data_IF_055489676113
#
_entry.id   IF_055489676113
#
_cell.length_a   1.000
_cell.length_b   1.000
_cell.length_c   1.000
_cell.angle_alpha   90.00
_cell.angle_beta   90.00
_cell.angle_gamma   90.00
#
_symmetry.space_group_name_H-M   'P 1'
#
loop_
_entity.id
_entity.type
_entity.pdbx_description
1 polymer ?
#
# COMPACT_ATOMS: atom_id res chain seq x y z
N UNK A 1 13.01 -10.56 -1.79
CA UNK A 1 11.74 -9.70 -1.94
C UNK A 1 10.99 -10.09 -0.62
N UNK A 2 11.13 -8.62 -0.08
CA UNK A 2 9.82 -8.96 1.40
C UNK A 2 8.64 -9.61 0.93
N UNK A 3 8.01 -10.65 2.18
CA UNK A 3 7.12 -11.42 2.10
C UNK A 3 6.27 -11.40 2.96
N UNK A 4 5.10 -10.86 3.10
CA UNK A 4 4.13 -11.28 4.20
C UNK A 4 2.91 -11.89 4.52
N UNK A 5 2.46 -12.59 5.71
CA UNK A 5 1.49 -13.18 5.86
C UNK A 5 0.32 -12.56 6.15
N UNK A 6 -0.56 -12.54 5.39
CA UNK A 6 -2.22 -12.16 5.88
C UNK A 6 -3.03 -13.46 5.89
N UNK A 7 -3.49 -13.33 7.19
CA UNK A 7 -4.41 -14.11 7.45
C UNK A 7 -3.99 -16.03 6.66
N UNK A 8 -2.77 -16.11 6.97
CA UNK A 8 -2.14 -17.65 6.09
C UNK A 8 -1.73 -17.31 5.11
N UNK A 9 -2.20 -16.42 4.63
CA UNK A 9 -1.73 -16.02 3.16
C UNK A 9 -0.58 -15.53 2.48
N UNK A 10 0.74 -16.13 2.50
CA UNK A 10 1.69 -15.17 1.55
C UNK A 10 1.49 -14.31 0.26
N UNK A 11 1.88 -13.09 0.72
CA UNK A 11 1.81 -12.02 -0.26
C UNK A 11 3.12 -11.75 -0.43
N UNK A 12 4.10 -11.14 -1.99
CA UNK A 12 4.98 -10.66 -1.65
C UNK A 12 4.60 -8.62 -1.98
N UNK A 13 5.54 -8.29 -0.98
CA UNK A 13 5.09 -6.85 -1.07
C UNK A 13 5.76 -6.22 -2.38
N UNK A 14 4.90 -5.44 -2.93
CA UNK A 14 5.20 -4.92 -3.99
C UNK A 14 5.12 -3.05 -3.86
N UNK A 15 5.87 -2.20 -4.47
CA UNK A 15 5.93 -1.36 -4.48
C UNK A 15 6.05 -0.39 -5.74
N UNK A 16 5.29 0.68 -6.17
CA UNK A 16 5.30 1.09 -7.49
C UNK A 16 4.91 2.86 -7.06
N UNK A 17 5.40 3.52 -7.26
CA UNK A 17 5.50 4.86 -7.73
C UNK A 17 6.02 5.64 -6.18
N UNK A 18 6.52 5.25 -4.97
CA UNK A 18 6.46 5.29 -3.72
C UNK A 18 4.90 4.54 -2.74
N UNK A 19 4.37 4.02 -3.43
CA UNK A 19 3.17 3.33 -2.68
C UNK A 19 2.98 1.95 -2.69
N UNK A 20 2.70 1.11 -1.45
CA UNK A 20 2.56 0.20 -1.82
C UNK A 20 1.38 -0.36 -2.46
N UNK A 21 1.34 -1.40 -3.33
CA UNK A 21 0.46 -2.05 -4.23
C UNK A 21 0.07 -3.40 -4.21
N UNK A 22 -0.82 -3.90 -4.32
CA UNK A 22 -1.26 -5.40 -5.01
C UNK A 22 -1.72 -6.00 -6.09
N UNK A 23 -1.66 -6.92 -6.55
CA UNK A 23 -2.04 -7.02 -8.08
C UNK A 23 -4.11 -7.97 -7.37
N UNK A 24 -4.32 -8.17 -8.34
CA UNK A 24 -5.81 -8.47 -8.46
C UNK A 24 -6.03 -10.06 -7.76
N UNK A 25 -4.97 -10.65 -8.43
CA UNK A 25 -4.59 -12.01 -8.26
C UNK A 25 -3.84 -12.04 -6.11
N UNK A 26 -3.24 -11.07 -5.91
CA UNK A 26 -3.14 -11.30 -4.62
C UNK A 26 -4.44 -10.72 -3.72
N UNK A 27 -4.96 -10.17 -4.19
CA UNK A 27 -6.56 -9.60 -3.31
C UNK A 27 -7.28 -11.25 -3.31
N UNK A 28 -7.75 -11.92 -4.63
CA UNK A 28 -8.57 -13.06 -4.86
C UNK A 28 -7.86 -14.05 -4.00
N UNK A 29 -6.12 -14.14 -3.69
CA UNK A 29 -5.64 -14.95 -2.87
C UNK A 29 -5.65 -14.79 -1.49
N UNK A 30 -5.43 -13.83 -0.86
CA UNK A 30 -6.16 -13.38 0.28
C UNK A 30 -7.43 -13.68 1.10
N UNK A 31 -8.18 -13.08 0.15
CA UNK A 31 -9.76 -12.83 0.36
C UNK A 31 -10.56 -14.68 0.15
N UNK A 32 -9.17 -15.61 0.06
CA UNK A 32 -9.81 -16.34 -0.51
C UNK A 32 -11.01 -16.73 -1.52
N UNK A 33 -10.67 -16.05 -2.39
CA UNK A 33 -11.71 -16.37 -3.15
C UNK A 33 -11.34 -16.43 -4.77
N UNK A 34 -12.06 -17.56 -5.74
CA UNK A 34 -12.49 -18.07 -7.25
C UNK A 34 -11.19 -16.81 -7.83
N UNK A 35 -9.93 -17.73 -8.86
CA UNK A 35 -9.06 -16.67 -9.44
C UNK A 35 -10.08 -15.83 -10.33
N UNK A 36 -9.75 -14.53 -10.46
CA UNK A 36 -10.60 -13.70 -11.19
C UNK A 36 -11.96 -13.14 -10.87
N UNK A 37 -11.81 -12.83 -9.53
CA UNK A 37 -13.26 -12.79 -9.01
C UNK A 37 -12.79 -10.81 -8.70
N UNK A 38 -11.84 -10.65 -8.27
CA UNK A 38 -11.38 -9.37 -8.14
C UNK A 38 -11.01 -8.45 -9.36
N UNK A 39 -10.56 -9.58 -10.37
CA UNK A 39 -10.24 -8.81 -11.71
C UNK A 39 -11.77 -8.66 -12.80
N UNK A 40 -12.92 -9.24 -11.89
CA UNK A 40 -14.00 -9.12 -12.57
C UNK A 40 -15.04 -8.08 -12.27
N UNK A 41 -14.82 -7.87 -10.71
CA UNK A 41 -15.22 -7.18 -10.12
C UNK A 41 -14.72 -5.71 -10.46
N UNK A 42 -13.34 -5.54 -10.59
CA UNK A 42 -12.50 -4.06 -11.23
C UNK A 42 -13.08 -3.87 -12.27
N UNK A 43 -13.78 -4.86 -13.35
CA UNK A 43 -13.77 -4.51 -14.77
C UNK A 43 -15.50 -3.95 -14.44
N UNK A 44 -16.02 -4.50 -14.20
CA UNK A 44 -17.85 -4.18 -13.59
C UNK A 44 -17.97 -3.21 -13.45
N UNK A 45 -16.62 -2.16 -12.17
CA UNK A 45 -17.13 -1.08 -11.43
C UNK A 45 -15.91 -0.28 -11.69
N UNK A 46 -15.32 -0.05 -13.09
CA UNK A 46 -14.06 0.04 -13.78
C UNK A 46 -14.22 1.66 -13.93
N UNK A 47 -15.50 2.46 -14.00
CA UNK A 47 -15.88 3.66 -13.62
C UNK A 47 -15.70 4.48 -12.38
N UNK A 48 -15.95 3.62 -11.59
CA UNK A 48 -15.38 4.23 -9.94
C UNK A 48 -13.90 4.26 -9.64
N UNK A 49 -12.56 3.73 -10.37
CA UNK A 49 -11.70 3.80 -10.14
C UNK A 49 -10.99 4.68 -10.97
N UNK A 50 -10.00 5.43 -10.38
CA UNK A 50 -9.32 6.80 -10.94
C UNK A 50 -7.92 6.55 -10.97
N UNK A 51 -7.47 6.32 -12.09
CA UNK A 51 -6.20 5.90 -12.92
C UNK A 51 -5.22 6.84 -12.46
N UNK A 52 -4.06 6.62 -11.97
CA UNK A 52 -2.98 6.92 -11.05
C UNK A 52 -3.27 7.01 -9.46
N UNK A 53 -4.27 6.67 -9.22
CA UNK A 53 -5.34 7.21 -8.00
C UNK A 53 -5.07 5.58 -7.05
N UNK A 54 -6.48 5.19 -7.49
CA UNK A 54 -6.84 3.40 -6.89
C UNK A 54 -6.23 2.46 -8.03
N UNK A 55 -5.61 2.80 -8.62
CA UNK A 55 -4.96 1.82 -9.48
C UNK A 55 -3.67 2.32 -10.93
N UNK A 56 -3.00 1.36 -10.61
CA UNK A 56 -1.84 1.33 -12.10
C UNK A 56 -1.73 0.30 -13.19
N UNK A 57 -1.76 0.47 -14.62
CA UNK A 57 -1.65 0.00 -15.37
C UNK A 57 -0.33 -0.02 -15.78
N UNK A 58 0.63 -1.43 -15.97
CA UNK A 58 1.94 -1.40 -16.26
C UNK A 58 1.68 -2.65 -17.74
N UNK A 59 2.46 -2.01 -18.43
CA UNK A 59 2.93 -2.81 -19.41
C UNK A 59 3.76 -3.02 -19.83
N UNK A 60 4.87 -2.26 -18.94
CA UNK A 60 6.36 -2.81 -19.58
C UNK A 60 6.93 -4.07 -18.78
N UNK A 61 7.53 -4.59 -19.75
CA UNK A 61 7.82 -6.12 -19.65
C UNK A 61 8.63 -6.45 -18.39
N UNK A 62 10.11 -5.53 -17.90
CA UNK A 62 11.22 -4.74 -17.14
C UNK A 62 10.58 -4.29 -15.73
N UNK A 63 9.33 -3.41 -15.66
CA UNK A 63 8.85 -3.25 -14.54
C UNK A 63 7.83 -4.43 -14.03
N UNK A 64 7.45 -4.96 -14.77
CA UNK A 64 6.51 -6.21 -14.48
C UNK A 64 7.22 -7.25 -13.67
N UNK A 65 8.49 -7.72 -14.64
CA UNK A 65 9.48 -8.70 -13.45
C UNK A 65 10.15 -7.88 -12.46
N UNK A 66 10.15 -6.87 -12.34
CA UNK A 66 10.98 -6.01 -10.98
C UNK A 66 10.17 -6.42 -10.12
N UNK A 67 8.33 -6.17 -10.04
CA UNK A 67 7.56 -6.79 -9.24
C UNK A 67 7.37 -7.60 -9.05
N UNK A 68 8.07 -9.00 -9.42
CA UNK A 68 8.17 -10.22 -9.07
C UNK A 68 7.14 -10.94 -9.70
N UNK A 69 6.36 -9.88 -11.08
CA UNK A 69 4.98 -10.77 -11.47
C UNK A 69 5.62 -11.86 -12.77
N UNK A 70 5.24 -12.94 -12.25
CA UNK A 70 5.30 -13.78 -13.41
C UNK A 70 4.11 -14.36 -13.63
N UNK A 71 3.93 -15.10 -15.19
CA UNK A 71 3.06 -16.30 -15.73
C UNK A 71 3.70 -17.68 -15.20
N UNK A 72 2.45 -18.74 -14.79
CA UNK A 72 2.70 -19.76 -14.60
C UNK A 72 3.40 -20.66 -15.23
N UNK A 73 3.00 -20.43 -16.53
CA UNK A 73 3.39 -21.50 -17.81
C UNK A 73 4.87 -20.47 -18.44
N UNK A 74 5.32 -19.19 -18.01
CA UNK A 74 6.82 -19.03 -18.41
C UNK A 74 6.19 -17.45 -19.32
N UNK A 75 6.64 -16.41 -19.57
CA UNK A 75 6.58 -15.76 -20.17
C UNK A 75 6.15 -14.23 -19.57
N UNK A 76 5.69 -12.97 -19.66
CA UNK A 76 5.77 -12.12 -19.63
C UNK A 76 4.70 -11.47 -19.27
N UNK A 77 3.59 -10.96 -18.36
CA UNK A 77 2.43 -10.50 -18.71
C UNK A 77 2.57 -9.00 -19.23
N UNK A 78 1.28 -9.40 -20.26
CA UNK A 78 1.49 -7.98 -21.39
C UNK A 78 0.94 -6.82 -21.20
N UNK A 79 0.21 -6.80 -19.92
CA UNK A 79 -0.32 -5.84 -19.09
C UNK A 79 -0.84 -5.98 -17.50
N UNK A 80 0.20 -5.32 -16.49
CA UNK A 80 -1.17 -5.99 -14.58
C UNK A 80 -1.66 -4.44 -14.39
N UNK A 81 -2.96 -4.97 -14.08
CA UNK A 81 -3.11 -3.83 -13.18
C UNK A 81 -2.89 -4.19 -11.72
N UNK A 82 -1.99 -2.68 -10.97
CA UNK A 82 -1.40 -2.88 -9.40
C UNK A 82 -2.88 -1.99 -8.90
N UNK A 83 -3.07 -2.72 -7.78
CA UNK A 83 -4.22 -1.55 -7.55
C UNK A 83 -3.77 -0.93 -5.54
N UNK A 84 -3.67 0.31 -5.61
CA UNK A 84 -3.66 1.06 -4.24
C UNK A 84 -4.52 0.77 -3.14
N UNK A 85 -4.41 1.23 -2.13
CA UNK A 85 -4.49 1.01 -1.03
C UNK A 85 -6.25 1.69 -0.76
N UNK A 86 -6.21 2.87 -1.26
CA UNK A 86 -7.97 3.15 -1.86
C UNK A 86 -8.74 2.71 -2.87
N UNK A 87 -8.10 2.00 -3.68
CA UNK A 87 -8.44 0.63 -4.88
C UNK A 87 -9.06 0.07 -4.11
N UNK A 88 -7.87 -0.71 -3.46
CA UNK A 88 -8.47 -2.04 -2.85
C UNK A 88 -9.34 -2.17 -1.76
N UNK A 89 -9.83 -0.99 -1.13
CA UNK A 89 -10.84 -0.33 -0.36
C UNK A 89 -12.10 -0.34 -1.48
N UNK A 90 -12.08 -0.02 -2.59
CA UNK A 90 -13.48 0.37 -3.35
C UNK A 90 -13.47 -1.26 -4.03
N UNK A 91 -12.44 -2.05 -3.88
CA UNK A 91 -12.61 -3.08 -4.56
C UNK A 91 -13.21 -4.35 -3.85
N UNK A 92 -13.19 -4.40 -2.28
CA UNK A 92 -13.49 -5.10 -0.86
C UNK A 92 -14.87 -4.80 -1.38
N UNK A 93 -15.28 -3.83 -1.28
CA UNK A 93 -16.57 -3.11 -0.86
C UNK A 93 -17.74 -3.82 -1.06
N UNK A 94 -17.89 -5.11 -2.17
CA UNK A 94 -18.44 -6.26 -2.46
C UNK A 94 -18.26 -7.42 -1.32
N UNK A 95 -17.28 -7.49 -0.95
CA UNK A 95 -16.87 -8.79 0.16
C UNK A 95 -17.38 -8.27 1.32
N UNK A 96 -18.46 -9.19 2.35
CA UNK A 96 -18.61 -8.78 3.07
C UNK A 96 -18.81 -10.42 4.07
N UNK A 97 -18.07 -10.78 4.04
CA UNK A 97 -18.00 -12.48 4.64
C UNK A 97 -16.89 -12.25 6.15
N UNK A 98 -16.94 -12.60 7.37
CA UNK A 98 -16.35 -12.14 7.96
C UNK A 98 -14.34 -12.68 7.43
N UNK A 99 -14.06 -13.32 6.87
CA UNK A 99 -12.79 -13.47 6.37
C UNK A 99 -12.49 -11.91 5.48
N UNK A 100 -13.18 -11.56 5.29
CA UNK A 100 -12.73 -10.42 4.34
C UNK A 100 -12.85 -8.88 5.02
N UNK A 101 -13.87 -8.50 6.55
CA UNK A 101 -13.60 -7.92 7.08
C UNK A 101 -11.97 -8.00 7.89
N UNK A 102 -11.79 -9.41 8.47
CA UNK A 102 -10.27 -9.45 8.77
C UNK A 102 -9.25 -9.00 7.92
N UNK A 103 -9.52 -9.37 6.89
CA UNK A 103 -8.27 -9.64 5.91
C UNK A 103 -8.03 -8.08 5.34
N UNK A 104 -9.69 -6.98 5.32
CA UNK A 104 -9.27 -6.04 5.06
C UNK A 104 -8.10 -4.71 5.86
N UNK A 105 -8.97 -5.21 7.33
CA UNK A 105 -7.95 -5.01 8.30
C UNK A 105 -6.58 -5.12 8.55
N UNK A 106 -5.86 -6.13 8.33
CA UNK A 106 -4.88 -6.68 8.25
C UNK A 106 -3.96 -6.09 7.18
N UNK A 107 -4.55 -5.77 5.78
CA UNK A 107 -4.06 -5.64 4.79
C UNK A 107 -3.81 -3.96 5.11
N UNK A 108 -5.05 -3.21 5.53
CA UNK A 108 -4.81 -1.83 5.53
C UNK A 108 -3.67 -1.30 6.73
N UNK A 109 -3.77 -2.35 7.95
CA UNK A 109 -2.74 -1.91 8.67
C UNK A 109 -1.46 -2.46 8.76
N UNK A 110 -1.41 -3.13 8.43
CA UNK A 110 0.08 -4.39 8.45
C UNK A 110 0.92 -3.85 7.01
N UNK A 111 -0.04 -3.67 5.79
CA UNK A 111 0.51 -3.92 4.51
C UNK A 111 0.84 -2.48 3.93
N UNK A 112 -0.64 -1.49 4.27
CA UNK A 112 -0.65 -0.40 3.10
C UNK A 112 -0.05 0.50 4.05
N UNK A 113 -0.29 0.90 5.10
CA UNK A 113 0.56 1.92 6.38
C UNK A 113 1.64 1.60 6.81
N UNK A 114 2.07 0.09 6.97
CA UNK A 114 3.27 -0.52 7.70
C UNK A 114 4.93 0.40 7.54
N UNK A 115 4.78 1.25 6.45
CA UNK A 115 5.69 1.68 6.05
C UNK A 115 5.71 3.30 7.11
N UNK A 116 5.07 3.44 8.12
CA UNK A 116 4.68 4.63 9.16
C UNK A 116 6.04 4.48 10.55
N UNK A 117 6.70 4.03 10.12
CA UNK A 117 7.95 3.67 11.02
C UNK A 117 8.66 5.15 11.04
N UNK A 118 8.75 5.66 11.66
CA UNK A 118 9.81 6.91 11.87
C UNK A 118 10.93 7.14 11.47
N UNK A 119 12.05 7.22 10.69
CA UNK A 119 13.21 6.47 10.35
C UNK A 119 14.12 7.21 11.90
N UNK A 120 14.78 5.88 11.91
CA UNK A 120 15.57 5.79 13.04
C UNK A 120 16.79 7.17 12.89
N UNK A 121 17.04 7.46 11.81
CA UNK A 121 17.74 8.78 11.32
C UNK A 121 16.95 10.07 11.89
N UNK A 122 15.84 10.06 12.01
CA UNK A 122 14.83 11.45 12.03
C UNK A 122 14.84 10.82 13.92
N UNK A 123 14.61 10.06 14.52
CA UNK A 123 14.84 9.97 15.84
C UNK A 123 15.91 10.26 16.48
N UNK A 124 16.99 10.00 15.94
CA UNK A 124 18.59 9.73 16.40
C UNK A 124 18.76 11.82 16.25
N UNK A 125 18.61 12.31 15.47
CA UNK A 125 18.92 13.99 15.01
C UNK A 125 17.49 14.70 16.13
N UNK A 126 16.78 13.90 16.80
CA UNK A 126 15.80 14.32 17.51
C UNK A 126 16.51 14.46 18.89
N UNK A 127 16.94 13.37 19.19
CA UNK A 127 17.58 12.82 20.66
C UNK A 127 18.99 13.81 20.79
N UNK A 128 19.56 14.13 19.60
CA UNK A 128 20.90 15.13 20.03
C UNK A 128 20.73 16.39 19.66
N UNK A 129 19.65 16.72 19.41
CA UNK A 129 19.24 18.90 19.35
C UNK A 129 18.45 18.65 20.49
N UNK A 130 18.31 17.82 21.01
CA UNK A 130 18.29 17.85 22.69
C UNK A 130 16.87 18.04 23.49
N UNK A 131 15.69 18.10 22.22
CA UNK A 131 14.19 17.80 22.37
C UNK A 131 13.74 17.42 23.30
N UNK A 132 12.68 17.46 24.27
CA UNK A 132 12.16 16.21 25.45
C UNK A 132 11.33 15.49 24.73
N UNK A 133 11.75 14.42 24.99
CA UNK A 133 11.17 12.90 23.83
C UNK A 133 9.39 12.94 24.14
N UNK A 134 8.68 13.61 25.13
CA UNK A 134 7.44 13.89 25.20
C UNK A 134 6.49 14.35 24.46
N UNK A 135 7.32 15.20 22.95
CA UNK A 135 6.93 15.68 22.06
C UNK A 135 6.70 14.91 20.76
N UNK A 136 7.38 13.68 20.71
CA UNK A 136 8.08 13.39 19.50
C UNK A 136 6.69 12.52 19.41
N UNK A 137 6.16 11.58 20.07
CA UNK A 137 4.77 10.83 20.19
C UNK A 137 3.40 11.09 19.21
N UNK A 138 3.82 12.54 19.65
CA UNK A 138 2.21 13.22 19.17
C UNK A 138 1.76 13.87 17.70
N UNK A 139 3.06 13.99 17.17
CA UNK A 139 2.67 15.19 15.93
C UNK A 139 3.79 15.81 15.15
N UNK A 140 3.92 14.39 14.14
CA UNK A 140 4.95 15.13 12.79
C UNK A 140 4.54 16.58 12.40
N UNK A 141 3.05 16.44 12.06
CA UNK A 141 2.35 17.31 11.21
C UNK A 141 2.43 18.88 11.91
N UNK A 142 1.94 18.80 13.25
CA UNK A 142 1.87 20.13 13.95
C UNK A 142 3.44 20.62 13.94
N UNK A 143 4.43 19.66 14.28
CA UNK A 143 5.72 20.51 14.09
C UNK A 143 6.45 20.84 12.85
N UNK A 144 6.41 21.17 11.99
CA UNK A 144 6.44 21.02 10.65
C UNK A 144 6.12 22.74 10.58
N UNK A 145 4.51 22.37 10.97
CA UNK A 145 3.78 24.11 10.94
C UNK A 145 4.76 25.12 12.42
N UNK A 146 5.22 24.30 13.43
CA UNK A 146 5.90 25.19 14.38
C UNK A 146 7.31 25.64 14.32
N UNK A 147 7.51 24.94 13.31
CA UNK A 147 8.97 25.13 12.55
C UNK A 147 9.21 26.05 11.40
N UNK A 148 7.67 26.16 10.86
CA UNK A 148 7.70 26.90 9.64
C UNK A 148 7.17 28.40 10.53
N UNK A 149 6.45 28.80 11.42
CA UNK A 149 6.00 29.54 12.24
C UNK A 149 6.98 30.36 12.66
N UNK A 150 7.88 29.01 13.40
CA UNK A 150 9.34 29.83 14.08
C UNK A 150 10.39 30.44 13.04
N UNK A 151 10.09 30.65 11.97
CA UNK A 151 10.96 31.05 11.41
C UNK A 151 10.83 32.00 10.34
N UNK A 152 9.17 32.57 10.61
CA UNK A 152 8.40 33.96 10.11
C UNK A 152 8.73 34.88 11.15
N UNK A 153 8.86 34.78 12.23
CA UNK A 153 8.62 35.80 13.41
C UNK A 153 10.41 36.41 13.58
N UNK A 154 11.61 35.61 12.60
CA UNK A 154 12.91 35.94 12.62
C UNK A 154 13.22 37.23 11.86
N UNK A 155 12.04 38.11 11.67
CA UNK A 155 12.45 39.51 10.88
C UNK A 155 12.16 40.75 11.19
#
# INVERSE_FOLDING_TARGET
MQQMQIQGTEIQIKEYQGKRVVTLKDVDAVHQRKPGTASRNFRENRMHFIDGVDFYKINQPDEIRRLGISRPQGGTANEVTLITETGYLMLVKSFTDDLAWKVQRELVDSYFRARAEPDEQCMQEIIESGVPTVIVATDKLIRCAEIMAGCLDSN
#
